data_IF_561916365579
#
_entry.id   IF_561916365579
#
_cell.length_a   1.000
_cell.length_b   1.000
_cell.length_c   1.000
_cell.angle_alpha   90.00
_cell.angle_beta   90.00
_cell.angle_gamma   90.00
#
_symmetry.space_group_name_H-M   'P 1'
#
loop_
_entity.id
_entity.type
_entity.pdbx_description
1 polymer ?
#
# COMPACT_ATOMS: atom_id res chain seq x y z
N UNK A 1 -61.48 30.41 20.82
CA UNK A 1 -62.76 30.12 21.48
C UNK A 1 -61.36 30.29 22.91
N UNK A 2 -61.64 31.26 23.57
CA UNK A 2 -60.66 31.34 25.02
C UNK A 2 -61.89 30.36 26.06
N UNK A 3 -60.88 29.97 26.98
CA UNK A 3 -61.52 29.57 28.26
C UNK A 3 -61.91 28.73 28.69
N UNK A 4 -61.23 27.59 30.09
CA UNK A 4 -61.87 26.91 31.01
C UNK A 4 -60.81 25.65 31.06
N UNK A 5 -59.86 25.21 31.49
CA UNK A 5 -59.89 24.16 32.90
C UNK A 5 -58.37 24.56 33.53
N UNK A 6 -58.51 25.15 34.71
CA UNK A 6 -57.54 25.28 35.51
C UNK A 6 -57.76 23.91 36.15
N UNK A 7 -57.12 23.39 36.93
CA UNK A 7 -56.42 22.89 38.36
C UNK A 7 -54.61 22.71 38.25
N UNK A 8 -53.90 23.16 38.74
CA UNK A 8 -52.77 23.11 39.81
C UNK A 8 -52.93 21.56 40.59
N UNK A 9 -51.96 20.88 40.24
CA UNK A 9 -50.94 19.25 41.04
C UNK A 9 -50.02 18.77 40.49
N UNK A 10 -49.41 18.90 39.41
CA UNK A 10 -48.26 18.39 39.25
C UNK A 10 -47.29 19.00 38.12
N UNK A 11 -47.27 20.80 38.94
CA UNK A 11 -45.47 21.42 38.32
C UNK A 11 -44.32 20.86 38.56
N UNK A 12 -44.62 19.89 40.14
CA UNK A 12 -43.01 19.39 40.12
C UNK A 12 -42.54 17.88 39.64
N UNK A 13 -43.97 17.53 38.97
CA UNK A 13 -43.30 16.44 38.22
C UNK A 13 -42.98 16.54 36.47
N UNK A 14 -43.71 18.05 36.42
CA UNK A 14 -43.09 18.35 34.66
C UNK A 14 -41.96 18.97 34.83
N UNK A 15 -41.46 19.56 35.97
CA UNK A 15 -39.99 20.28 36.01
C UNK A 15 -39.23 19.33 35.88
N UNK A 16 -39.57 17.82 36.77
CA UNK A 16 -38.25 16.86 36.63
C UNK A 16 -38.19 15.80 35.28
N UNK A 17 -39.36 16.23 34.64
CA UNK A 17 -38.92 15.60 33.21
C UNK A 17 -38.50 16.12 32.15
N UNK A 18 -38.85 18.08 32.39
CA UNK A 18 -37.94 18.98 31.77
C UNK A 18 -36.42 19.13 32.41
N UNK A 19 -35.75 18.15 32.79
CA UNK A 19 -34.34 18.24 33.31
C UNK A 19 -33.72 16.95 32.46
N UNK A 20 -34.32 16.08 32.14
CA UNK A 20 -33.62 15.25 30.72
C UNK A 20 -34.41 14.98 30.08
N UNK A 21 -34.95 15.95 29.07
CA UNK A 21 -35.00 15.93 27.68
C UNK A 21 -34.92 17.74 26.95
N UNK A 22 -33.69 18.02 27.58
CA UNK A 22 -32.80 19.04 27.04
C UNK A 22 -31.77 18.78 26.09
N UNK A 23 -31.78 17.26 25.84
CA UNK A 23 -30.70 16.94 24.77
C UNK A 23 -31.31 16.87 23.37
N UNK A 24 -32.69 16.62 23.49
CA UNK A 24 -33.27 16.21 21.58
C UNK A 24 -34.18 17.22 21.30
N UNK A 25 -34.15 18.12 20.69
CA UNK A 25 -35.21 18.67 19.70
C UNK A 25 -34.22 20.22 19.28
N UNK A 26 -33.75 19.89 18.07
CA UNK A 26 -34.21 20.84 16.94
C UNK A 26 -35.48 20.62 16.34
N UNK A 27 -36.51 21.54 16.45
CA UNK A 27 -37.24 21.15 14.95
C UNK A 27 -38.30 22.56 15.30
N UNK A 28 -37.71 23.29 14.43
CA UNK A 28 -38.77 24.08 13.55
C UNK A 28 -39.86 25.45 14.33
N UNK A 29 -39.46 26.76 13.50
CA UNK A 29 -40.30 27.89 13.77
C UNK A 29 -40.56 28.06 12.01
N UNK A 30 -41.10 28.38 11.25
CA UNK A 30 -41.50 28.89 9.80
C UNK A 30 -41.10 29.94 9.37
N UNK A 31 -40.06 29.97 7.96
CA UNK A 31 -40.68 30.40 6.84
C UNK A 31 -39.80 29.84 5.38
N UNK A 32 -41.07 29.49 4.68
CA UNK A 32 -40.88 28.68 3.18
C UNK A 32 -39.92 29.14 2.47
N UNK A 33 -38.58 28.08 2.49
CA UNK A 33 -37.77 27.94 1.35
C UNK A 33 -37.20 26.52 1.59
N UNK A 34 -37.38 25.42 1.81
CA UNK A 34 -36.72 24.25 1.47
C UNK A 34 -35.27 24.05 1.39
N UNK A 35 -34.23 24.75 1.96
CA UNK A 35 -32.86 24.05 2.31
C UNK A 35 -32.88 23.96 3.45
N UNK A 36 -32.66 22.85 3.93
CA UNK A 36 -32.42 22.07 4.82
C UNK A 36 -30.81 22.62 5.04
N UNK A 37 -30.51 23.61 6.14
CA UNK A 37 -29.20 23.84 6.06
C UNK A 37 -29.01 22.56 7.24
N UNK A 38 -28.26 21.54 6.87
CA UNK A 38 -27.02 20.75 7.44
C UNK A 38 -26.09 21.70 8.14
N UNK A 39 -26.27 21.42 9.63
CA UNK A 39 -25.14 21.79 10.31
C UNK A 39 -23.91 21.33 9.72
N UNK A 40 -22.99 22.12 9.07
CA UNK A 40 -21.47 21.91 9.31
C UNK A 40 -20.46 21.24 10.21
N UNK A 41 -21.42 20.67 11.27
CA UNK A 41 -20.83 19.56 12.06
C UNK A 41 -21.87 19.07 12.94
N UNK A 42 -21.55 17.86 13.05
CA UNK A 42 -21.87 17.15 14.15
C UNK A 42 -21.37 15.85 14.74
N UNK A 43 -21.48 15.79 16.03
CA UNK A 43 -20.99 15.34 17.10
C UNK A 43 -21.73 14.72 18.21
N UNK A 44 -21.89 13.03 17.90
CA UNK A 44 -22.60 12.24 19.14
C UNK A 44 -21.42 11.69 19.32
N UNK A 45 -21.61 11.17 20.68
CA UNK A 45 -20.21 10.36 21.46
C UNK A 45 -19.30 10.32 21.01
N UNK A 46 -18.52 9.31 20.43
CA UNK A 46 -17.09 9.19 20.00
C UNK A 46 -17.35 9.33 18.25
N UNK A 47 -18.19 9.72 17.58
CA UNK A 47 -17.88 10.09 16.08
C UNK A 47 -18.61 11.22 16.13
N UNK A 48 -17.64 12.10 15.23
CA UNK A 48 -17.68 13.27 14.49
C UNK A 48 -17.45 13.18 12.56
N UNK A 49 -18.85 14.13 12.46
CA UNK A 49 -18.69 14.06 11.08
C UNK A 49 -18.40 15.86 10.77
N UNK A 50 -17.80 16.52 9.84
CA UNK A 50 -17.59 18.12 9.88
C UNK A 50 -17.52 18.32 8.56
N UNK A 51 -18.02 19.01 7.68
CA UNK A 51 -18.43 20.02 6.68
C UNK A 51 -17.09 21.32 6.78
N UNK A 52 -16.34 21.39 6.04
CA UNK A 52 -15.41 22.01 6.15
C UNK A 52 -15.28 23.20 4.74
N UNK A 53 -16.78 24.16 4.92
CA UNK A 53 -17.03 24.83 4.09
C UNK A 53 -15.83 25.67 3.29
N UNK A 54 -15.12 26.68 4.12
CA UNK A 54 -14.30 27.13 3.85
C UNK A 54 -12.73 26.57 4.54
N UNK A 55 -11.59 26.45 3.67
CA UNK A 55 -10.59 25.87 3.94
C UNK A 55 -10.27 26.65 5.59
N UNK A 56 -9.02 25.94 5.97
CA UNK A 56 -8.19 26.82 7.50
C UNK A 56 -9.52 26.47 8.49
N UNK A 57 -10.12 26.41 8.75
CA UNK A 57 -11.64 26.67 9.18
C UNK A 57 -11.79 25.45 10.15
N UNK A 58 -11.13 24.42 9.92
CA UNK A 58 -11.63 23.15 11.17
C UNK A 58 -11.38 23.59 12.36
N UNK A 59 -10.44 24.29 12.91
CA UNK A 59 -10.18 24.40 14.38
C UNK A 59 -11.22 25.18 14.93
N UNK A 60 -11.65 26.19 14.14
CA UNK A 60 -12.58 26.91 14.66
C UNK A 60 -14.07 26.40 14.63
N UNK A 61 -14.85 25.16 14.05
CA UNK A 61 -15.82 24.71 13.59
C UNK A 61 -15.68 23.48 14.58
N UNK A 62 -14.62 23.64 15.35
CA UNK A 62 -14.14 21.90 16.57
C UNK A 62 -14.24 22.83 18.09
N UNK A 63 -14.44 24.19 17.58
CA UNK A 63 -14.28 24.98 19.30
C UNK A 63 -15.33 24.79 20.39
N UNK A 64 -15.04 23.71 21.34
CA UNK A 64 -16.21 24.19 22.19
C UNK A 64 -16.37 22.38 22.14
N UNK A 65 -16.11 21.47 21.47
CA UNK A 65 -16.00 20.05 21.27
C UNK A 65 -15.11 19.50 21.99
N UNK A 66 -15.35 18.50 22.46
CA UNK A 66 -14.53 17.64 23.07
C UNK A 66 -14.00 16.75 22.45
N UNK A 67 -12.49 16.75 21.85
CA UNK A 67 -12.04 16.76 20.48
C UNK A 67 -11.12 14.89 21.26
N UNK A 68 -10.62 14.73 22.35
CA UNK A 68 -10.22 13.98 23.01
C UNK A 68 -11.11 12.32 22.91
N UNK A 69 -12.26 12.46 22.96
CA UNK A 69 -13.03 11.73 22.83
C UNK A 69 -13.66 10.84 21.71
N UNK A 70 -13.33 11.39 20.80
CA UNK A 70 -13.40 11.74 19.29
C UNK A 70 -12.80 10.37 18.76
N UNK A 71 -13.36 9.06 18.11
CA UNK A 71 -12.47 7.72 17.71
C UNK A 71 -13.29 7.52 15.83
N UNK A 72 -13.85 7.91 15.85
CA UNK A 72 -14.48 7.83 14.26
C UNK A 72 -14.69 9.42 13.80
N UNK A 73 -13.93 9.78 12.41
CA UNK A 73 -13.86 11.15 12.07
C UNK A 73 -14.32 11.05 10.73
N UNK A 74 -15.32 11.81 10.30
CA UNK A 74 -15.78 12.06 8.94
C UNK A 74 -15.55 13.93 8.37
N UNK A 75 -14.13 13.90 7.23
CA UNK A 75 -14.19 15.27 7.06
C UNK A 75 -14.75 15.43 5.53
N UNK A 76 -15.41 16.17 5.25
CA UNK A 76 -15.62 16.41 4.10
C UNK A 76 -15.64 18.10 3.47
N UNK A 77 -15.87 18.67 2.29
CA UNK A 77 -15.40 20.08 1.99
C UNK A 77 -13.71 20.23 1.59
N UNK A 78 -13.58 21.26 1.80
CA UNK A 78 -12.15 22.01 1.79
C UNK A 78 -11.08 22.08 2.90
N UNK A 79 -10.24 21.33 2.48
CA UNK A 79 -9.04 21.46 3.68
C UNK A 79 -7.39 21.93 3.07
N UNK A 80 -7.02 22.99 3.83
CA UNK A 80 -5.68 23.00 3.82
C UNK A 80 -4.55 22.81 4.75
N UNK A 81 -3.46 23.45 4.66
CA UNK A 81 -2.88 23.19 5.74
C UNK A 81 -2.87 22.94 6.87
N UNK A 82 -3.42 24.43 6.90
CA UNK A 82 -3.50 24.80 8.54
C UNK A 82 -5.15 23.61 9.28
N UNK A 83 -5.68 23.11 8.22
CA UNK A 83 -7.09 21.36 8.71
C UNK A 83 -5.86 20.88 9.08
N UNK A 84 -5.05 20.22 8.39
CA UNK A 84 -4.49 19.41 8.32
C UNK A 84 -3.59 19.53 9.61
N UNK A 85 -2.53 20.59 10.00
CA UNK A 85 -1.56 20.49 10.60
C UNK A 85 -2.76 20.24 11.95
N UNK A 86 -4.01 20.80 12.28
CA UNK A 86 -5.23 21.08 13.08
C UNK A 86 -5.14 19.45 13.60
N UNK A 87 -5.53 18.86 12.36
CA UNK A 87 -6.51 17.38 12.55
C UNK A 87 -4.85 16.56 12.99
N UNK A 88 -3.82 16.60 12.68
CA UNK A 88 -2.40 15.89 13.32
C UNK A 88 -1.94 16.40 14.47
N UNK A 89 -2.69 17.58 15.51
CA UNK A 89 -2.09 17.92 16.75
C UNK A 89 -2.98 17.52 17.79
N UNK A 90 -4.28 17.66 17.39
CA UNK A 90 -5.26 17.92 18.20
C UNK A 90 -6.66 16.84 17.97
N UNK A 91 -6.28 16.35 16.63
CA UNK A 91 -8.00 15.43 16.63
C UNK A 91 -7.03 14.00 17.07
N UNK A 92 -5.90 13.13 16.21
CA UNK A 92 -5.22 12.25 16.04
C UNK A 92 -5.07 11.42 16.77
N UNK A 93 -5.12 11.87 18.07
CA UNK A 93 -4.62 10.90 19.36
C UNK A 93 -5.26 9.68 19.97
N UNK A 94 -6.81 10.04 19.23
CA UNK A 94 -7.63 8.76 19.36
C UNK A 94 -8.35 8.13 18.77
N UNK A 95 -8.12 8.59 17.29
CA UNK A 95 -9.17 8.15 16.26
C UNK A 95 -8.72 7.11 16.19
N UNK A 96 -9.26 6.17 15.47
CA UNK A 96 -9.38 4.76 15.46
C UNK A 96 -9.91 4.90 13.69
N UNK A 97 -10.50 5.98 13.13
CA UNK A 97 -10.86 5.62 11.84
C UNK A 97 -11.30 7.29 11.44
N UNK A 98 -10.74 7.36 9.84
CA UNK A 98 -10.40 9.14 9.54
C UNK A 98 -11.22 8.50 8.21
N UNK A 99 -12.25 9.60 7.79
CA UNK A 99 -13.20 9.29 6.53
C UNK A 99 -12.79 10.80 5.91
N UNK A 100 -11.79 11.02 4.74
CA UNK A 100 -11.79 12.18 3.93
C UNK A 100 -12.34 11.98 2.72
N UNK A 101 -13.12 10.99 2.24
CA UNK A 101 -13.63 10.63 0.81
C UNK A 101 -14.14 11.50 0.16
N UNK A 102 -14.82 12.47 0.35
CA UNK A 102 -15.63 13.74 0.49
C UNK A 102 -14.96 15.05 0.63
N UNK A 103 -13.61 15.22 1.17
CA UNK A 103 -12.50 16.29 1.37
C UNK A 103 -12.06 16.33 -0.17
N UNK A 104 -11.70 17.93 -0.14
CA UNK A 104 -10.98 17.87 -1.40
C UNK A 104 -9.77 18.98 -1.18
N UNK A 105 -8.19 18.69 -1.07
CA UNK A 105 -7.16 19.05 -0.37
C UNK A 105 -7.52 20.42 -1.43
N UNK A 106 -6.87 21.41 -1.10
CA UNK A 106 -6.41 23.08 -1.92
C UNK A 106 -5.01 23.00 -0.88
N UNK A 107 -4.39 23.90 -1.76
CA UNK A 107 -3.09 24.96 -1.87
C UNK A 107 -3.73 25.63 -0.76
N UNK A 108 -2.58 25.76 -0.14
CA UNK A 108 -2.43 26.93 1.26
C UNK A 108 -2.42 26.78 2.31
N UNK A 109 -3.03 27.74 3.50
CA UNK A 109 -2.84 27.34 4.62
C UNK A 109 -1.47 27.39 5.81
N UNK A 110 -1.08 26.95 6.95
CA UNK A 110 -0.48 26.84 7.23
C UNK A 110 0.65 25.78 7.45
N UNK A 111 2.12 25.25 7.82
CA UNK A 111 2.57 24.16 7.21
C UNK A 111 2.17 22.96 8.14
N UNK A 112 2.31 22.09 7.65
CA UNK A 112 1.42 21.40 8.78
C UNK A 112 2.74 20.07 9.26
N UNK A 113 3.79 20.15 8.78
CA UNK A 113 4.82 19.58 9.03
C UNK A 113 6.05 20.15 8.96
N UNK A 114 7.11 20.00 9.66
CA UNK A 114 8.75 20.57 10.21
C UNK A 114 9.48 19.62 10.24
N UNK A 115 9.75 18.92 9.26
CA UNK A 115 11.12 18.00 9.53
C UNK A 115 12.28 18.41 9.36
N UNK A 116 12.83 18.35 7.66
CA UNK A 116 13.73 18.93 7.22
C UNK A 116 13.66 20.16 6.13
N UNK A 117 12.35 20.80 6.12
CA UNK A 117 11.54 21.85 5.49
C UNK A 117 10.30 21.95 6.03
N UNK A 118 9.90 22.97 5.69
CA UNK A 118 8.38 23.07 6.23
C UNK A 118 7.11 22.71 4.80
N UNK A 119 6.72 21.85 5.28
CA UNK A 119 5.74 21.30 4.20
C UNK A 119 4.36 21.40 4.25
N UNK A 120 3.64 22.13 2.63
CA UNK A 120 2.50 22.71 2.18
C UNK A 120 1.31 22.00 1.94
N UNK A 121 0.43 21.50 1.80
CA UNK A 121 -0.57 21.27 1.11
C UNK A 121 -0.26 22.09 -0.23
N UNK A 122 -1.04 21.06 -1.40
CA UNK A 122 -1.01 21.61 -2.75
C UNK A 122 -2.44 20.78 -3.09
N UNK A 123 -3.09 21.54 -4.11
CA UNK A 123 -4.24 20.90 -4.68
C UNK A 123 -3.85 19.61 -4.74
N UNK A 124 -5.43 18.78 -4.43
CA UNK A 124 -5.45 17.71 -5.15
C UNK A 124 -4.22 16.69 -5.07
N UNK A 125 -3.26 16.70 -3.51
CA UNK A 125 -2.26 15.95 -3.73
C UNK A 125 -2.49 15.71 -1.79
N UNK A 126 -1.89 14.22 -1.70
CA UNK A 126 -1.79 14.01 -0.41
C UNK A 126 -0.55 14.16 -0.15
N UNK A 127 0.14 15.31 -0.34
CA UNK A 127 1.87 15.66 -0.06
C UNK A 127 2.70 14.98 1.06
N UNK A 128 3.44 15.06 0.72
CA UNK A 128 4.77 14.51 1.90
C UNK A 128 4.47 14.66 3.38
N UNK A 129 4.76 13.36 4.16
CA UNK A 129 4.51 13.67 5.57
C UNK A 129 3.09 13.97 6.19
N UNK A 130 2.04 13.44 5.16
CA UNK A 130 0.51 13.88 5.63
C UNK A 130 0.04 13.60 6.85
N UNK A 131 0.02 12.43 6.96
CA UNK A 131 -0.47 11.64 7.96
C UNK A 131 0.92 11.06 8.88
N UNK A 132 2.38 11.60 8.66
CA UNK A 132 3.44 11.10 9.33
C UNK A 132 3.51 11.01 10.86
N UNK A 133 4.38 9.77 11.36
CA UNK A 133 4.41 8.81 12.42
C UNK A 133 4.48 9.64 13.42
N UNK A 134 3.68 9.21 14.57
CA UNK A 134 3.32 9.84 15.83
C UNK A 134 2.41 10.61 16.14
N UNK A 135 1.56 11.17 14.88
CA UNK A 135 0.48 11.94 14.83
C UNK A 135 -0.82 10.88 14.90
N UNK A 136 -0.59 9.54 14.72
CA UNK A 136 -1.75 8.91 14.17
C UNK A 136 -1.66 7.31 15.13
N UNK A 137 -1.16 7.05 16.46
CA UNK A 137 -0.98 5.88 17.43
C UNK A 137 -2.11 5.15 17.51
N UNK A 138 -3.37 5.35 17.07
CA UNK A 138 -4.01 4.02 17.11
C UNK A 138 -4.95 3.80 15.37
N UNK A 139 -4.83 4.74 14.49
CA UNK A 139 -5.22 4.93 13.60
C UNK A 139 -5.62 3.64 13.06
N UNK A 140 -6.70 3.14 12.66
CA UNK A 140 -6.61 1.74 12.08
C UNK A 140 -7.51 1.58 10.63
N UNK A 141 -8.21 2.26 10.41
CA UNK A 141 -9.06 2.97 8.95
C UNK A 141 -8.81 4.18 8.50
N UNK A 142 -8.14 4.47 7.04
CA UNK A 142 -8.65 5.53 6.39
C UNK A 142 -8.88 5.77 5.41
N UNK A 143 -9.96 6.58 4.75
CA UNK A 143 -10.53 6.56 3.54
C UNK A 143 -9.98 8.29 2.84
N UNK A 144 -8.89 7.97 2.09
CA UNK A 144 -8.41 8.88 1.15
C UNK A 144 -9.29 10.06 -0.06
N UNK A 145 -9.35 11.46 0.38
CA UNK A 145 -9.65 12.15 -0.49
C UNK A 145 -9.69 11.64 -2.42
N UNK A 146 -10.63 11.43 -2.65
CA UNK A 146 -10.88 10.44 -3.95
C UNK A 146 -10.41 11.39 -5.19
N UNK A 147 -10.11 12.34 -5.38
CA UNK A 147 -10.15 13.27 -6.19
C UNK A 147 -8.60 13.40 -6.56
N UNK A 148 -7.14 13.00 -5.07
CA UNK A 148 -6.06 13.18 -4.98
C UNK A 148 -5.57 12.11 -6.14
N UNK A 149 -4.26 12.99 -6.72
CA UNK A 149 -3.34 11.94 -7.96
C UNK A 149 -2.36 11.39 -7.20
N UNK A 150 -2.22 12.01 -6.01
CA UNK A 150 -0.67 11.57 -5.52
C UNK A 150 -0.53 11.08 -4.27
N UNK A 151 0.32 10.37 -4.02
CA UNK A 151 0.48 10.27 -2.22
C UNK A 151 2.04 10.53 -2.26
N UNK A 152 2.61 11.09 -1.11
CA UNK A 152 3.69 11.93 -1.38
C UNK A 152 4.55 10.94 -0.33
N UNK A 153 5.82 11.46 0.51
CA UNK A 153 6.80 10.52 1.04
C UNK A 153 6.31 10.53 2.22
N UNK A 154 6.62 9.53 2.78
CA UNK A 154 6.21 9.27 4.20
C UNK A 154 4.88 9.54 4.67
N UNK A 155 3.71 9.80 3.54
CA UNK A 155 2.45 10.41 3.83
C UNK A 155 1.81 9.09 5.11
N UNK A 156 2.30 8.23 4.87
CA UNK A 156 1.27 6.90 5.78
C UNK A 156 2.28 6.29 6.69
N UNK A 157 3.29 6.98 6.63
CA UNK A 157 4.28 5.65 7.40
C UNK A 157 4.02 5.14 8.62
N UNK A 158 4.29 4.21 9.21
CA UNK A 158 4.48 3.68 10.18
C UNK A 158 3.22 4.02 10.87
N UNK A 159 2.19 4.03 10.24
CA UNK A 159 0.46 3.92 10.77
C UNK A 159 0.51 2.54 11.46
N UNK A 160 1.31 1.73 12.50
CA UNK A 160 1.07 0.18 12.71
C UNK A 160 0.34 -0.36 12.68
N UNK A 161 -1.08 0.77 13.61
CA UNK A 161 -2.80 0.09 13.44
C UNK A 161 -3.15 0.03 11.96
N UNK A 162 -2.86 0.69 10.88
CA UNK A 162 -3.80 0.59 9.65
C UNK A 162 -4.31 -0.34 9.12
N UNK A 163 -5.15 -0.49 9.10
CA UNK A 163 -5.36 -2.70 8.79
C UNK A 163 -6.27 -2.46 7.14
N UNK A 164 -6.58 -1.03 7.00
CA UNK A 164 -7.39 -0.86 6.21
C UNK A 164 -6.72 0.46 5.33
N UNK A 165 -6.62 0.99 4.34
CA UNK A 165 -6.83 1.96 3.19
C UNK A 165 -7.57 2.10 2.00
N UNK A 166 -8.61 3.26 2.03
CA UNK A 166 -8.98 3.40 0.77
C UNK A 166 -7.95 4.43 -0.14
N UNK A 167 -7.27 4.23 -1.21
CA UNK A 167 -6.50 4.81 -1.90
C UNK A 167 -7.63 5.88 -2.90
N UNK A 168 -7.13 7.22 -3.18
CA UNK A 168 -7.96 7.71 -4.29
C UNK A 168 -8.32 7.10 -5.51
N UNK A 169 -9.32 7.56 -6.11
CA UNK A 169 -9.83 7.02 -7.26
C UNK A 169 -8.75 7.64 -8.42
N UNK A 170 -8.28 8.59 -8.43
CA UNK A 170 -7.72 9.36 -9.32
C UNK A 170 -6.38 9.38 -9.20
N UNK A 171 -5.65 8.60 -8.72
CA UNK A 171 -3.98 8.30 -7.96
C UNK A 171 -3.60 7.90 -9.18
N UNK A 172 -2.36 8.79 -9.42
CA UNK A 172 -1.44 7.86 -10.14
C UNK A 172 -0.07 7.50 -9.55
N UNK A 173 0.57 8.09 -8.79
CA UNK A 173 1.86 7.86 -8.41
C UNK A 173 1.56 7.90 -6.77
N UNK A 174 2.40 6.99 -6.48
CA UNK A 174 2.75 6.62 -4.52
C UNK A 174 4.22 6.36 -4.77
N UNK A 175 4.42 7.75 -3.98
CA UNK A 175 5.88 8.13 -3.73
C UNK A 175 6.46 7.24 -2.66
N UNK A 176 7.97 7.38 -2.52
CA UNK A 176 9.11 6.52 -1.87
C UNK A 176 8.37 6.45 -0.26
N UNK A 177 8.59 5.38 0.15
CA UNK A 177 8.21 5.51 1.80
C UNK A 177 6.94 5.77 2.31
N UNK A 178 5.94 5.61 1.16
CA UNK A 178 4.35 6.19 1.66
C UNK A 178 3.97 5.45 2.76
N UNK A 179 3.83 4.04 3.02
CA UNK A 179 3.06 3.21 3.66
C UNK A 179 4.19 2.41 4.75
N UNK A 180 5.49 2.64 4.44
CA UNK A 180 6.33 2.04 5.09
C UNK A 180 5.90 1.49 6.76
N UNK A 181 6.14 0.48 6.63
CA UNK A 181 6.34 -0.36 8.35
C UNK A 181 4.66 0.37 8.57
N UNK A 182 3.74 0.05 7.64
CA UNK A 182 1.90 0.07 8.02
C UNK A 182 1.71 -1.91 8.39
N UNK A 183 2.67 -2.33 9.67
CA UNK A 183 2.41 -3.81 10.45
C UNK A 183 1.14 -4.12 9.71
N UNK A 184 0.01 -3.62 10.22
CA UNK A 184 -1.14 -4.44 10.36
C UNK A 184 -2.05 -4.10 8.75
N UNK A 185 -1.23 -3.93 7.96
CA UNK A 185 -2.07 -3.42 6.55
C UNK A 185 -2.36 -4.50 5.96
N UNK A 186 -3.56 -5.34 5.90
CA UNK A 186 -3.93 -6.04 5.18
C UNK A 186 -3.78 -6.71 3.67
N UNK A 187 -4.37 -5.92 3.10
CA UNK A 187 -4.59 -5.78 1.64
C UNK A 187 -4.82 -4.44 1.01
N UNK A 188 -4.04 -4.03 -0.25
CA UNK A 188 -4.36 -3.06 -0.95
C UNK A 188 -4.79 -3.05 -2.11
N UNK A 189 -5.73 -2.34 -2.74
CA UNK A 189 -6.70 -2.30 -3.56
C UNK A 189 -5.92 -1.03 -4.43
N UNK A 190 -5.42 -1.54 -5.75
CA UNK A 190 -4.63 0.06 -6.19
C UNK A 190 -5.76 0.47 -7.56
N UNK A 191 -5.99 1.31 -7.59
CA UNK A 191 -7.16 2.47 -8.37
C UNK A 191 -6.44 2.22 -9.72
N UNK A 192 -7.35 2.22 -11.09
CA UNK A 192 -7.04 1.94 -12.50
C UNK A 192 -5.89 2.84 -12.64
N UNK A 193 -5.99 4.37 -12.71
CA UNK A 193 -5.00 5.38 -12.96
C UNK A 193 -3.64 5.26 -12.51
N UNK A 194 -3.03 4.51 -11.43
CA UNK A 194 -2.22 4.16 -11.06
C UNK A 194 -1.28 3.70 -11.67
N UNK A 195 0.10 4.70 -11.80
CA UNK A 195 1.49 4.15 -12.97
C UNK A 195 2.83 3.70 -11.86
N UNK A 196 2.64 4.16 -10.88
CA UNK A 196 3.70 3.71 -10.37
C UNK A 196 3.66 3.61 -8.92
N UNK A 197 4.52 2.62 -8.58
CA UNK A 197 5.03 2.51 -6.59
C UNK A 197 6.62 2.58 -6.83
N UNK A 198 6.36 3.86 -5.68
CA UNK A 198 7.64 4.49 -5.37
C UNK A 198 8.71 2.83 -4.86
N UNK A 199 9.97 3.72 -3.86
CA UNK A 199 11.04 2.73 -3.51
C UNK A 199 10.54 2.95 -2.16
N UNK A 200 10.86 1.33 -1.31
CA UNK A 200 10.61 1.26 0.13
C UNK A 200 8.65 1.20 0.67
N UNK A 201 8.14 1.67 -0.36
CA UNK A 201 6.80 2.46 -0.18
C UNK A 201 5.89 1.43 0.86
N UNK A 202 6.25 0.29 0.53
CA UNK A 202 5.31 -1.20 1.59
C UNK A 202 6.46 -2.17 2.21
N UNK A 203 7.44 -1.36 2.57
CA UNK A 203 8.52 -2.29 2.95
C UNK A 203 8.18 -2.59 4.38
N UNK A 204 8.19 -3.82 4.82
CA UNK A 204 7.76 -4.12 6.14
C UNK A 204 6.55 -4.77 6.54
N UNK A 205 5.21 -4.19 5.77
CA UNK A 205 4.12 -3.88 5.63
C UNK A 205 3.58 -6.18 5.92
N UNK A 206 3.88 -6.43 7.27
CA UNK A 206 3.84 -8.20 7.00
C UNK A 206 2.71 -8.76 7.46
N UNK A 207 1.80 -8.25 7.27
CA UNK A 207 0.53 -8.58 7.04
C UNK A 207 -0.41 -8.71 5.82
N UNK A 208 0.19 -7.52 5.42
CA UNK A 208 0.03 -7.66 3.86
C UNK A 208 -0.04 -8.47 3.05
N UNK A 209 -1.41 -9.40 2.61
CA UNK A 209 -1.56 -10.67 2.42
C UNK A 209 -2.07 -10.79 0.53
N UNK A 210 -2.76 -9.77 0.43
CA UNK A 210 -3.07 -9.46 -1.11
C UNK A 210 -2.96 -8.23 -1.60
N UNK A 211 -2.36 -8.04 -3.02
CA UNK A 211 -2.32 -6.97 -3.25
C UNK A 211 -3.23 -7.31 -4.80
N UNK A 212 -4.13 -6.33 -5.43
CA UNK A 212 -4.08 -6.32 -6.71
C UNK A 212 -3.82 -5.28 -7.19
N UNK A 213 -2.76 -5.32 -8.69
CA UNK A 213 -2.26 -4.39 -8.93
C UNK A 213 -3.22 -4.36 -10.26
N UNK A 214 -3.13 -2.57 -10.89
CA UNK A 214 -4.07 -2.55 -11.76
C UNK A 214 -3.63 -2.33 -13.26
N UNK A 215 -4.19 -2.59 -14.03
CA UNK A 215 -3.85 -2.93 -15.79
C UNK A 215 -2.99 -1.69 -16.22
N UNK A 216 -2.78 -0.90 -16.07
CA UNK A 216 -2.07 0.53 -16.05
C UNK A 216 -0.29 0.82 -15.25
N UNK A 217 -0.23 0.04 -14.30
CA UNK A 217 1.07 -0.14 -13.41
C UNK A 217 1.76 -0.11 -14.02
N UNK A 218 3.48 0.70 -14.09
CA UNK A 218 4.58 0.43 -15.21
C UNK A 218 5.45 0.21 -14.35
N UNK A 219 5.69 0.82 -13.22
CA UNK A 219 6.87 0.65 -12.28
C UNK A 219 6.47 0.24 -10.68
N UNK A 220 7.22 -0.54 -10.37
CA UNK A 220 7.53 -1.37 -8.98
C UNK A 220 8.72 -0.53 -8.67
N UNK A 221 8.77 0.20 -7.22
CA UNK A 221 10.06 0.86 -6.80
C UNK A 221 10.96 -0.34 -6.23
N UNK A 222 12.49 0.07 -5.97
CA UNK A 222 13.58 -0.69 -5.61
C UNK A 222 12.88 -0.64 -3.54
N UNK A 223 12.86 -1.99 -3.25
CA UNK A 223 12.49 -2.31 -1.86
C UNK A 223 11.30 -2.42 -1.91
N UNK A 224 9.92 -1.86 -2.57
CA UNK A 224 8.57 -1.57 -2.62
C UNK A 224 7.79 -2.51 -1.78
N UNK A 225 8.03 -3.91 -1.77
CA UNK A 225 7.04 -4.90 -0.93
C UNK A 225 8.32 -5.76 -0.08
N UNK A 226 9.65 -5.20 0.64
CA UNK A 226 10.70 -5.70 0.98
C UNK A 226 9.90 -6.54 2.62
N UNK A 227 10.12 -7.41 3.07
CA UNK A 227 9.51 -8.11 3.78
C UNK A 227 8.12 -8.20 4.22
N UNK A 228 7.10 -7.80 3.30
CA UNK A 228 5.59 -7.99 3.26
C UNK A 228 5.21 -9.98 3.34
N UNK A 229 5.79 -10.39 4.55
CA UNK A 229 6.04 -11.66 4.96
C UNK A 229 4.31 -12.39 4.47
N UNK A 230 3.37 -11.50 5.03
CA UNK A 230 2.10 -12.83 4.69
C UNK A 230 1.58 -12.69 3.02
N UNK A 231 2.62 -11.98 1.96
CA UNK A 231 1.98 -11.96 0.45
C UNK A 231 2.01 -13.00 0.17
N UNK A 232 0.72 -13.34 -0.43
CA UNK A 232 1.04 -15.13 -0.96
C UNK A 232 0.93 -15.07 -2.46
N UNK A 233 0.67 -14.07 -3.10
CA UNK A 233 0.35 -14.45 -4.85
C UNK A 233 0.51 -13.07 -5.04
N UNK A 234 1.28 -12.52 -6.21
CA UNK A 234 1.00 -11.31 -6.81
C UNK A 234 1.22 -11.23 -8.40
N UNK A 235 0.34 -11.04 -9.11
CA UNK A 235 0.13 -10.79 -10.54
C UNK A 235 0.31 -9.79 -10.96
N UNK A 236 1.30 -9.99 -12.02
CA UNK A 236 2.18 -8.72 -12.20
C UNK A 236 1.55 -8.12 -13.59
N UNK A 237 0.95 -6.92 -14.24
CA UNK A 237 0.12 -6.23 -14.73
C UNK A 237 0.96 -6.48 -16.52
N UNK A 238 0.57 -6.69 -17.31
CA UNK A 238 1.42 -6.52 -19.05
C UNK A 238 1.78 -5.44 -19.03
N UNK A 239 1.58 -4.22 -18.44
CA UNK A 239 1.62 -3.01 -18.48
C UNK A 239 3.32 -2.97 -17.78
N UNK A 240 3.45 -3.66 -16.78
CA UNK A 240 4.63 -3.26 -16.05
C UNK A 240 6.02 -3.41 -16.90
N UNK A 241 6.97 -2.81 -16.84
CA UNK A 241 7.89 -2.50 -17.49
C UNK A 241 8.84 -2.49 -16.62
N UNK A 242 8.89 -2.42 -15.72
CA UNK A 242 10.29 -2.65 -14.06
C UNK A 242 9.89 -3.21 -13.00
N UNK A 243 10.89 -3.52 -12.42
CA UNK A 243 10.30 -4.37 -10.67
C UNK A 243 11.88 -3.87 -9.93
N UNK A 244 12.10 -3.47 -9.03
CA UNK A 244 12.92 -2.34 -8.41
C UNK A 244 13.70 -3.71 -8.02
N UNK A 245 15.22 -3.41 -7.49
CA UNK A 245 15.63 -4.11 -6.75
C UNK A 245 15.26 -4.63 -5.64
N UNK A 246 15.12 -5.71 -4.92
CA UNK A 246 14.73 -6.63 -4.03
C UNK A 246 13.96 -6.08 -3.70
N UNK A 247 12.49 -5.79 -4.77
CA UNK A 247 11.13 -5.08 -4.22
C UNK A 247 10.32 -6.37 -3.67
N UNK A 248 10.62 -8.12 -3.91
CA UNK A 248 10.17 -8.76 -2.97
C UNK A 248 10.79 -9.64 -1.91
N UNK A 249 11.90 -8.86 -1.87
CA UNK A 249 12.92 -9.47 -0.65
C UNK A 249 12.12 -9.95 0.44
N UNK A 250 12.48 -11.15 0.70
CA UNK A 250 11.60 -11.66 2.18
C UNK A 250 10.47 -11.56 2.12
N UNK A 251 9.47 -11.38 1.06
CA UNK A 251 8.18 -12.23 0.99
C UNK A 251 8.08 -13.65 1.17
N UNK A 252 7.87 -14.10 2.03
CA UNK A 252 8.18 -15.11 2.78
C UNK A 252 6.78 -16.49 2.27
N UNK A 253 5.90 -16.01 2.56
CA UNK A 253 4.89 -16.88 1.90
C UNK A 253 4.51 -16.53 0.51
N UNK A 254 4.92 -15.70 -0.40
CA UNK A 254 4.65 -15.82 -2.04
C UNK A 254 5.05 -17.43 -2.75
N UNK A 255 4.09 -17.62 -2.93
CA UNK A 255 4.38 -19.08 -3.15
C UNK A 255 4.52 -19.16 -4.84
N UNK A 256 3.49 -18.28 -5.61
CA UNK A 256 3.68 -18.29 -6.79
C UNK A 256 4.21 -17.04 -7.57
N UNK A 257 4.74 -16.76 -8.89
CA UNK A 257 4.94 -15.44 -9.60
C UNK A 257 4.97 -15.69 -10.64
N UNK A 258 4.27 -15.04 -11.70
CA UNK A 258 4.64 -14.81 -13.35
C UNK A 258 4.58 -13.18 -13.24
N UNK A 259 5.93 -13.67 -13.87
CA UNK A 259 6.25 -12.49 -14.25
C UNK A 259 6.29 -11.68 -15.90
N UNK A 260 5.58 -10.71 -16.07
CA UNK A 260 4.81 -10.32 -17.63
C UNK A 260 5.82 -10.29 -18.50
N UNK A 261 5.33 -10.16 -19.59
CA UNK A 261 5.67 -9.84 -20.54
C UNK A 261 6.38 -8.63 -20.83
N UNK A 262 7.59 -8.22 -21.64
CA UNK A 262 8.30 -6.67 -21.49
C UNK A 262 9.13 -6.54 -20.67
N UNK A 263 9.20 -7.54 -19.42
CA UNK A 263 10.54 -7.54 -18.33
C UNK A 263 11.72 -8.06 -19.14
N UNK A 264 12.46 -7.54 -19.34
CA UNK A 264 13.85 -8.22 -19.64
C UNK A 264 14.85 -8.07 -18.84
N UNK A 265 15.01 -7.77 -17.73
CA UNK A 265 15.55 -8.43 -16.75
C UNK A 265 15.23 -8.47 -15.01
N UNK A 266 15.29 -10.22 -14.12
CA UNK A 266 15.03 -9.70 -13.02
C UNK A 266 16.28 -9.29 -12.30
N UNK A 267 15.85 -8.21 -11.28
CA UNK A 267 17.15 -7.08 -10.81
C UNK A 267 17.88 -8.49 -9.64
N UNK A 268 18.58 -7.22 -8.77
CA UNK A 268 19.69 -7.78 -7.86
C UNK A 268 18.44 -8.13 -6.46
N UNK A 269 18.64 -9.43 -6.39
CA UNK A 269 18.13 -9.78 -5.31
C UNK A 269 16.02 -9.92 -5.00
N UNK A 270 15.61 -9.70 -6.35
CA UNK A 270 13.98 -9.09 -6.35
C UNK A 270 13.15 -10.07 -5.58
N UNK A 271 13.42 -11.60 -5.73
CA UNK A 271 12.70 -12.55 -5.08
C UNK A 271 13.79 -13.18 -3.98
N UNK A 272 14.46 -12.78 -3.15
CA UNK A 272 15.52 -13.03 -2.77
C UNK A 272 14.62 -13.60 -1.32
N UNK A 273 14.80 -14.67 -0.66
CA UNK A 273 14.56 -14.64 0.91
C UNK A 273 13.10 -15.48 0.22
N UNK A 274 12.31 -15.56 -0.50
CA UNK A 274 11.00 -15.85 -0.54
C UNK A 274 10.72 -17.58 -0.59
N UNK A 275 10.76 -18.02 0.61
CA UNK A 275 10.90 -19.25 0.85
C UNK A 275 10.22 -20.15 0.67
N UNK A 276 9.06 -19.69 0.50
CA UNK A 276 8.16 -20.88 -0.13
C UNK A 276 7.24 -20.39 -1.03
N UNK A 277 8.19 -20.10 -2.35
CA UNK A 277 8.19 -19.63 -3.70
C UNK A 277 8.65 -21.20 -4.23
N UNK A 278 7.57 -21.75 -5.07
CA UNK A 278 7.70 -23.01 -5.53
C UNK A 278 7.14 -22.90 -7.09
N UNK A 279 6.81 -22.00 -7.57
CA UNK A 279 6.73 -22.01 -8.85
C UNK A 279 7.04 -20.55 -9.57
N UNK A 280 8.03 -20.47 -10.75
CA UNK A 280 7.67 -19.36 -11.66
C UNK A 280 8.02 -19.08 -12.84
N UNK A 281 6.93 -18.57 -12.99
CA UNK A 281 6.98 -18.30 -14.61
C UNK A 281 7.67 -17.03 -15.27
N UNK A 282 8.40 -17.28 -16.20
CA UNK A 282 9.58 -15.79 -16.93
C UNK A 282 9.26 -16.10 -18.27
N UNK A 283 8.74 -14.60 -18.53
CA UNK A 283 8.91 -14.26 -20.21
C UNK A 283 9.76 -14.47 -20.91
N UNK A 284 9.28 -14.95 -22.01
CA UNK A 284 10.14 -14.98 -23.47
C UNK A 284 10.73 -13.65 -23.50
N UNK A 285 10.40 -12.39 -23.08
CA UNK A 285 11.12 -11.53 -23.12
C UNK A 285 12.44 -11.03 -22.39
N UNK A 286 12.68 -12.10 -21.40
CA UNK A 286 13.50 -12.06 -20.28
C UNK A 286 14.76 -12.19 -21.00
N UNK A 287 15.69 -11.23 -20.59
CA UNK A 287 17.59 -11.17 -21.44
C UNK A 287 18.64 -11.77 -20.02
N UNK A 288 18.31 -11.60 -18.70
CA UNK A 288 19.20 -11.10 -17.72
C UNK A 288 18.53 -11.74 -16.94
N UNK A 289 19.66 -12.58 -15.79
CA UNK A 289 18.38 -12.83 -14.25
C UNK A 289 20.07 -12.35 -13.41
N UNK A 290 19.45 -11.20 -12.53
CA UNK A 290 20.52 -10.92 -12.08
C UNK A 290 20.96 -11.45 -10.28
N UNK A 291 22.19 -10.62 -9.54
CA UNK A 291 22.59 -10.95 -8.88
C UNK A 291 21.77 -11.85 -7.21
N UNK A 292 21.79 -13.27 -7.11
CA UNK A 292 20.80 -13.09 -5.76
C UNK A 292 19.38 -13.10 -6.01
N UNK A 293 18.66 -13.27 -7.40
CA UNK A 293 17.22 -12.72 -7.79
C UNK A 293 16.78 -13.84 -7.14
N UNK A 294 16.81 -14.79 -7.06
CA UNK A 294 16.13 -16.51 -6.28
C UNK A 294 16.91 -16.63 -4.91
N UNK A 295 17.71 -16.25 -4.64
CA UNK A 295 18.62 -16.61 -3.18
C UNK A 295 17.90 -17.17 -2.09
N UNK A 296 17.89 -17.88 -1.62
CA UNK A 296 17.11 -18.06 -0.38
C UNK A 296 15.35 -18.77 -0.86
N UNK A 297 15.18 -19.29 -1.79
CA UNK A 297 13.50 -19.77 -2.62
C UNK A 297 13.80 -21.33 -1.80
N UNK A 298 13.95 -21.81 -0.87
CA UNK A 298 13.75 -23.00 -0.26
C UNK A 298 12.52 -23.87 -1.19
N UNK A 299 11.79 -23.45 -1.26
CA UNK A 299 10.76 -24.02 -1.95
C UNK A 299 10.93 -24.62 -3.32
N UNK A 300 11.25 -23.79 -3.97
CA UNK A 300 11.61 -23.94 -5.50
C UNK A 300 12.27 -25.41 -5.94
N UNK A 301 11.47 -25.72 -6.50
CA UNK A 301 12.16 -27.61 -7.00
C UNK A 301 12.45 -27.89 -8.76
N UNK A 302 11.52 -26.29 -9.59
CA UNK A 302 12.21 -26.76 -11.22
C UNK A 302 12.16 -24.95 -11.65
N UNK A 303 12.71 -24.96 -12.56
CA UNK A 303 12.87 -23.39 -13.07
C UNK A 303 12.82 -23.71 -14.35
N UNK A 304 12.19 -22.94 -15.54
CA UNK A 304 12.62 -22.80 -16.59
C UNK A 304 12.88 -21.88 -16.91
N UNK A 305 14.16 -21.74 -17.88
CA UNK A 305 14.80 -20.63 -17.81
C UNK A 305 14.31 -20.27 -19.65
N UNK A 306 14.07 -19.13 -20.15
CA UNK A 306 13.55 -18.53 -21.89
C UNK A 306 14.39 -18.77 -22.62
N UNK A 307 14.44 -18.69 -23.67
CA UNK A 307 15.25 -19.12 -24.99
C UNK A 307 16.30 -18.08 -24.87
N UNK A 308 16.07 -16.35 -24.81
CA UNK A 308 16.88 -15.48 -24.81
C UNK A 308 17.21 -14.75 -23.53
N UNK A 309 17.31 -15.53 -22.32
CA UNK A 309 18.40 -15.26 -21.01
C UNK A 309 19.60 -15.72 -21.94
N UNK A 310 20.58 -14.68 -21.67
CA UNK A 310 22.07 -14.50 -22.13
C UNK A 310 22.67 -14.45 -21.02
N UNK A 311 22.32 -13.96 -19.80
CA UNK A 311 23.18 -13.84 -18.61
C UNK A 311 22.72 -14.27 -17.36
N UNK A 312 23.07 -15.22 -16.58
CA UNK A 312 22.42 -15.48 -15.12
C UNK A 312 23.83 -15.59 -14.10
N UNK A 313 23.82 -14.20 -13.29
CA UNK A 313 24.68 -13.68 -12.40
C UNK A 313 24.96 -14.38 -10.87
N UNK A 314 25.72 -13.71 -10.31
CA UNK A 314 26.24 -14.99 -9.21
C UNK A 314 25.30 -14.89 -8.20
N UNK A 315 25.35 -16.25 -7.55
CA UNK A 315 24.28 -16.55 -6.39
C UNK A 315 22.85 -16.13 -6.59
N UNK A 316 22.08 -16.52 -8.01
CA UNK A 316 21.02 -16.31 -8.55
C UNK A 316 19.90 -17.20 -7.74
N UNK A 317 20.85 -18.68 -7.89
CA UNK A 317 19.81 -20.06 -6.94
C UNK A 317 20.59 -20.04 -5.87
N UNK A 318 21.36 -19.59 -4.89
CA UNK A 318 21.97 -19.36 -3.47
C UNK A 318 21.23 -20.02 -2.61
N UNK A 319 21.64 -21.26 -2.37
CA UNK A 319 20.69 -21.57 -1.22
C UNK A 319 18.65 -22.58 -1.33
N UNK A 320 18.91 -22.47 -2.71
CA UNK A 320 17.71 -23.26 -3.32
C UNK A 320 17.90 -24.53 -2.72
N UNK A 321 17.55 -25.35 -1.81
CA UNK A 321 18.48 -26.69 -1.48
C UNK A 321 17.28 -27.65 -1.79
N UNK A 322 16.11 -27.04 -2.44
CA UNK A 322 15.05 -28.33 -3.02
C UNK A 322 14.91 -28.00 -4.17
N UNK A 323 15.60 -27.20 -5.31
CA UNK A 323 15.96 -27.07 -6.61
C UNK A 323 16.48 -28.25 -7.05
N UNK A 324 15.50 -29.60 -8.20
CA UNK A 324 16.09 -30.55 -8.57
C UNK A 324 16.27 -30.35 -10.41
N UNK A 325 15.27 -29.72 -10.73
CA UNK A 325 15.55 -29.43 -12.07
C UNK A 325 15.64 -27.97 -12.73
N UNK A 326 16.53 -28.12 -14.18
CA UNK A 326 16.73 -26.63 -14.42
C UNK A 326 16.38 -27.07 -15.89
N UNK A 327 15.48 -26.20 -16.42
CA UNK A 327 15.11 -26.52 -18.28
C UNK A 327 15.36 -25.10 -18.76
N UNK A 328 16.35 -24.86 -19.54
CA UNK A 328 16.87 -23.94 -20.31
C UNK A 328 16.36 -24.36 -21.89
N UNK A 329 15.86 -23.55 -22.64
CA UNK A 329 15.23 -23.29 -23.65
C UNK A 329 15.62 -22.82 -25.13
N UNK A 330 17.33 -22.17 -24.22
CA UNK A 330 18.37 -21.64 -25.29
C UNK A 330 19.24 -22.76 -25.96
N UNK A 331 19.23 -22.69 -27.04
CA UNK A 331 20.87 -24.01 -27.79
C UNK A 331 22.45 -23.30 -27.32
N UNK A 332 22.33 -21.81 -26.90
CA UNK A 332 23.63 -21.75 -26.39
C UNK A 332 23.12 -21.43 -24.83
N UNK A 333 24.07 -22.05 -24.08
CA UNK A 333 24.46 -21.48 -22.19
C UNK A 333 24.34 -19.93 -22.59
N UNK A 334 23.65 -20.05 -21.38
CA UNK A 334 23.79 -18.12 -20.65
C UNK A 334 25.47 -17.96 -20.27
N UNK A 335 25.52 -16.87 -20.21
CA UNK A 335 27.30 -16.63 -19.73
C UNK A 335 26.34 -16.74 -17.98
N UNK A 336 27.27 -16.80 -17.19
CA UNK A 336 27.68 -17.49 -15.52
C UNK A 336 28.74 -16.79 -15.27
N UNK A 337 28.60 -15.76 -14.29
CA UNK A 337 29.60 -14.85 -13.49
C UNK A 337 30.68 -16.23 -12.35
N UNK A 338 29.37 -16.40 -11.34
CA UNK A 338 29.98 -17.36 -10.62
C UNK A 338 28.74 -18.01 -10.19
N UNK A 339 28.86 -19.40 -9.81
CA UNK A 339 27.91 -20.00 -9.11
C UNK A 339 28.50 -20.95 -7.66
N UNK A 340 27.83 -21.38 -7.05
CA UNK A 340 28.36 -22.17 -5.91
C UNK A 340 28.63 -23.90 -6.51
N UNK A 341 29.24 -24.50 -6.21
CA UNK A 341 29.50 -25.75 -6.63
C UNK A 341 28.17 -26.90 -6.29
N UNK A 342 27.26 -26.34 -5.10
CA UNK A 342 26.14 -27.50 -4.07
C UNK A 342 25.54 -27.59 -5.38
N UNK A 343 24.65 -26.66 -6.21
CA UNK A 343 23.88 -26.76 -6.96
C UNK A 343 23.55 -27.55 -7.98
N UNK A 344 24.91 -27.84 -8.88
CA UNK A 344 25.33 -28.72 -9.61
C UNK A 344 25.68 -29.97 -9.62
N UNK A 345 25.41 -30.45 -8.62
CA UNK A 345 25.81 -31.97 -8.17
C UNK A 345 24.23 -32.93 -7.26
N UNK A 346 23.33 -32.03 -7.64
CA UNK A 346 21.68 -33.05 -7.05
C UNK A 346 20.97 -32.64 -8.17
N UNK A 347 21.21 -31.52 -9.49
CA UNK A 347 20.41 -30.74 -10.32
C UNK A 347 20.09 -31.50 -11.51
N UNK A 348 19.19 -31.67 -11.99
CA UNK A 348 19.75 -32.52 -13.61
C UNK A 348 19.05 -31.18 -14.59
N UNK A 349 20.06 -31.42 -15.65
CA UNK A 349 19.87 -29.65 -16.24
C UNK A 349 19.09 -30.33 -17.53
N UNK A 350 18.25 -29.67 -17.89
CA UNK A 350 17.41 -30.38 -19.53
C UNK A 350 17.81 -29.01 -20.55
N UNK A 351 18.16 -29.52 -21.82
CA UNK A 351 18.64 -28.59 -22.36
C UNK A 351 17.97 -28.66 -24.07
N UNK A 352 17.65 -27.87 -25.22
CA UNK A 352 17.62 -28.28 -26.10
C UNK A 352 18.25 -29.43 -26.79
N UNK A 353 17.52 -30.42 -27.66
CA UNK A 353 18.07 -31.20 -28.68
C UNK A 353 19.48 -30.65 -29.85
N UNK A 354 20.44 -31.50 -29.18
CA UNK A 354 21.82 -30.82 -30.52
C UNK A 354 22.27 -30.09 -29.70
N UNK A 355 22.28 -29.44 -28.17
CA UNK A 355 22.92 -28.37 -27.83
C UNK A 355 23.82 -29.10 -26.70
N UNK A 356 23.97 -30.25 -26.26
CA UNK A 356 25.40 -30.71 -25.44
C UNK A 356 26.47 -30.46 -25.37
N UNK A 357 26.80 -30.64 -26.61
CA UNK A 357 28.34 -30.27 -27.05
C UNK A 357 28.58 -28.75 -26.69
N UNK A 358 27.41 -27.82 -26.70
CA UNK A 358 27.61 -26.41 -26.19
C UNK A 358 28.05 -26.17 -24.98
N UNK A 359 26.85 -26.77 -24.42
CA UNK A 359 26.69 -26.52 -22.83
C UNK A 359 27.79 -27.38 -22.26
N UNK A 360 28.36 -28.73 -22.62
CA UNK A 360 29.37 -29.47 -21.91
C UNK A 360 31.09 -28.50 -22.33
N UNK A 361 30.78 -27.25 -23.24
CA UNK A 361 32.02 -26.94 -23.49
C UNK A 361 32.15 -25.69 -22.24
N UNK A 362 30.88 -24.61 -21.77
CA UNK A 362 30.88 -24.19 -21.00
C UNK A 362 30.82 -24.02 -19.84
N UNK A 363 31.82 -23.01 -19.18
CA UNK A 363 32.37 -22.83 -18.11
C UNK A 363 31.18 -23.27 -16.79
N UNK A 364 30.87 -23.96 -15.54
CA UNK A 364 29.90 -23.93 -14.81
C UNK A 364 28.33 -24.98 -15.58
N UNK A 365 28.22 -24.57 -16.91
CA UNK A 365 27.12 -25.74 -17.28
C UNK A 365 28.08 -27.30 -17.64
N UNK A 366 28.88 -27.12 -17.43
CA UNK A 366 29.61 -28.11 -17.48
C UNK A 366 30.06 -29.73 -16.68
N UNK A 367 29.54 -28.75 -15.37
CA UNK A 367 29.80 -29.31 -14.24
C UNK A 367 28.50 -29.93 -13.78
N UNK A 368 27.52 -30.15 -14.33
CA UNK A 368 26.10 -30.95 -14.03
C UNK A 368 26.89 -32.16 -14.08
N UNK A 369 25.86 -33.31 -13.06
CA UNK A 369 26.40 -34.73 -12.94
C UNK A 369 25.76 -34.87 -14.44
N UNK A 370 24.00 -34.46 -14.49
CA UNK A 370 23.45 -34.98 -15.38
C UNK A 370 22.55 -33.97 -16.24
N UNK A 371 22.28 -34.26 -17.69
CA UNK A 371 22.44 -33.20 -18.69
C UNK A 371 21.42 -33.98 -19.26
N UNK A 372 20.55 -33.79 -19.92
CA UNK A 372 19.57 -34.32 -21.04
C UNK A 372 18.90 -33.58 -21.79
N UNK A 373 19.06 -34.21 -22.71
CA UNK A 373 18.20 -33.85 -24.30
C UNK A 373 16.94 -33.76 -24.35
N UNK A 374 16.09 -32.69 -24.49
CA UNK A 374 14.42 -32.41 -24.39
C UNK A 374 14.41 -31.81 -25.88
#
# INVERSE_FOLDING_TARGET
>A
MINKLCNMKHLSLLKKLFFTAITCINIIACSSDNHEIESDIFVEANVARIHVTQAGTLSELMNGYEKNKIEDLTLSGYLNGSDILYLKEELSKTLLKLNLSDAKIVEGGEPYAMVTEKYYTKNDEISDYFFSTHSYPKLQTIHLPKDCTRIGKYSLASLTNLSFVELPNALEEIDNVALYNCLSLKSVIFPSSLLSIGDFCFQNCQELASIQFNNSLQKIGIHAFINCKSLTNVNFPKSLSSIGQSAFDGCSNLSTITISEGITEIQYGTFRNCVNLSSVNLPTSLNAISISAFEGCLSLKTITIPQNVNKIEYNTFQGCNNLQEIHLKGTTPPDISYWSNDYMSHCTLFIPKGSLAAYKKTNYWSLFYDIIEE
#
